data_IF_342641959892
#
_entry.id   IF_342641959892
#
_cell.length_a   1.000
_cell.length_b   1.000
_cell.length_c   1.000
_cell.angle_alpha   90.00
_cell.angle_beta   90.00
_cell.angle_gamma   90.00
#
_symmetry.space_group_name_H-M   'P 1'
#
loop_
_entity.id
_entity.type
_entity.pdbx_description
1 polymer ?
#
# COMPACT_ATOMS: atom_id res chain seq x y z
N UNK A 1 -26.19 -1.56 15.65
CA UNK A 1 -27.33 -1.91 15.26
C UNK A 1 -28.34 -0.79 15.11
N UNK A 2 -28.67 -0.87 16.19
CA UNK A 2 -30.33 0.01 16.62
C UNK A 2 -30.74 1.51 16.09
N UNK A 3 -29.52 2.21 15.94
CA UNK A 3 -29.14 3.64 15.14
C UNK A 3 -28.86 4.23 13.56
N UNK A 4 -28.60 2.43 13.02
CA UNK A 4 -27.74 2.49 11.95
C UNK A 4 -28.65 2.13 10.27
N UNK A 5 -29.15 1.05 11.02
CA UNK A 5 -30.85 0.98 9.61
C UNK A 5 -31.00 2.48 9.47
N UNK A 6 -31.67 3.37 10.48
CA UNK A 6 -31.48 4.76 10.16
C UNK A 6 -30.57 5.62 8.99
N UNK A 7 -29.58 5.58 9.68
CA UNK A 7 -28.58 6.40 8.87
C UNK A 7 -28.43 6.16 7.41
N UNK A 8 -28.14 4.71 7.68
CA UNK A 8 -28.03 4.33 5.78
C UNK A 8 -28.65 4.36 5.17
N UNK A 9 -30.44 4.35 5.57
CA UNK A 9 -31.62 4.59 5.11
C UNK A 9 -31.52 5.82 5.10
N UNK A 10 -31.37 6.88 5.77
CA UNK A 10 -31.63 8.76 6.00
C UNK A 10 -30.66 8.86 5.12
N UNK A 11 -29.23 8.61 4.55
CA UNK A 11 -28.12 8.91 3.66
C UNK A 11 -28.82 8.33 2.30
N UNK A 12 -30.00 7.75 1.65
CA UNK A 12 -30.54 7.30 0.99
C UNK A 12 -31.41 7.84 0.55
N UNK A 13 -32.38 8.33 1.47
CA UNK A 13 -33.42 9.10 1.48
C UNK A 13 -33.19 10.00 1.25
N UNK A 14 -32.21 10.88 1.45
CA UNK A 14 -31.49 12.60 1.21
C UNK A 14 -31.37 12.29 -0.05
N UNK A 15 -30.34 11.11 -0.59
CA UNK A 15 -30.07 10.84 -2.11
C UNK A 15 -30.82 11.31 -2.79
N UNK A 16 -31.99 10.72 -2.80
CA UNK A 16 -33.39 10.63 -3.59
C UNK A 16 -34.17 11.25 -3.45
N UNK A 17 -33.82 12.05 -2.30
CA UNK A 17 -35.28 13.62 -2.33
C UNK A 17 -34.24 14.65 -2.85
N UNK A 18 -32.25 14.79 -2.98
CA UNK A 18 -31.43 15.44 -3.32
C UNK A 18 -31.94 15.52 -5.03
N UNK A 19 -31.67 14.18 -5.18
CA UNK A 19 -32.10 13.77 -7.20
C UNK A 19 -33.01 14.10 -7.67
N UNK A 20 -34.24 13.49 -6.63
CA UNK A 20 -35.73 14.07 -7.01
C UNK A 20 -35.86 16.10 -6.92
N UNK A 21 -35.26 16.51 -6.01
CA UNK A 21 -35.07 18.31 -6.35
C UNK A 21 -33.89 18.59 -6.83
N UNK A 22 -33.47 18.38 -7.15
CA UNK A 22 -32.27 18.71 -8.14
C UNK A 22 -33.22 18.62 -9.70
N UNK A 23 -33.65 17.81 -10.24
CA UNK A 23 -34.78 16.90 -11.07
C UNK A 23 -36.01 17.65 -11.40
N UNK A 24 -36.11 18.26 -9.93
CA UNK A 24 -37.21 19.53 -10.27
C UNK A 24 -36.51 20.62 -10.26
N UNK A 25 -35.62 21.69 -9.55
CA UNK A 25 -35.10 23.17 -10.18
C UNK A 25 -34.70 22.56 -11.50
N UNK A 26 -33.92 21.78 -12.04
CA UNK A 26 -34.03 21.83 -13.50
C UNK A 26 -35.25 21.96 -14.51
N UNK A 27 -36.62 21.24 -13.98
CA UNK A 27 -38.06 21.53 -14.29
C UNK A 27 -38.18 23.11 -14.00
N UNK A 28 -37.93 23.42 -13.17
CA UNK A 28 -38.45 24.58 -12.55
C UNK A 28 -37.70 25.79 -13.03
N UNK A 29 -36.20 25.70 -13.59
CA UNK A 29 -35.28 26.76 -14.13
C UNK A 29 -35.46 26.96 -15.69
N UNK A 30 -36.41 25.69 -16.09
CA UNK A 30 -37.10 26.13 -17.81
C UNK A 30 -38.17 27.21 -17.71
N UNK A 31 -38.81 27.35 -16.78
CA UNK A 31 -39.96 27.72 -16.38
C UNK A 31 -40.13 29.61 -15.51
N UNK A 32 -39.18 29.63 -14.96
CA UNK A 32 -39.63 31.36 -13.89
C UNK A 32 -37.90 31.70 -13.66
N UNK A 33 -37.97 32.57 -14.46
CA UNK A 33 -36.68 33.58 -14.01
C UNK A 33 -37.54 34.52 -13.06
N UNK A 34 -37.02 35.38 -11.60
CA UNK A 34 -37.73 36.18 -10.92
C UNK A 34 -38.46 35.32 -9.68
N UNK A 35 -37.62 35.21 -8.52
CA UNK A 35 -37.82 35.53 -7.21
C UNK A 35 -36.84 34.90 -6.75
N UNK A 36 -36.06 35.80 -5.78
CA UNK A 36 -35.07 36.04 -4.62
C UNK A 36 -35.84 35.77 -3.54
N UNK A 37 -36.12 34.38 -2.91
CA UNK A 37 -36.17 33.78 -1.34
C UNK A 37 -35.16 32.35 -1.61
N UNK A 38 -33.63 32.39 -1.94
CA UNK A 38 -32.83 31.26 -1.20
C UNK A 38 -32.19 31.58 -0.09
N UNK A 39 -31.87 30.18 0.55
CA UNK A 39 -30.76 30.06 1.13
C UNK A 39 -30.85 30.03 2.95
N UNK A 40 -31.59 30.32 3.97
CA UNK A 40 -31.82 30.01 5.23
C UNK A 40 -31.98 28.75 5.97
N UNK A 41 -32.96 27.69 5.61
CA UNK A 41 -33.50 26.71 6.01
C UNK A 41 -33.05 25.55 5.74
N UNK A 42 -32.42 25.10 3.80
CA UNK A 42 -31.62 24.22 3.47
C UNK A 42 -30.26 24.30 3.89
N UNK A 43 -29.87 25.18 4.26
CA UNK A 43 -28.83 25.51 4.97
C UNK A 43 -28.14 24.50 6.64
N UNK A 44 -29.28 24.57 7.28
CA UNK A 44 -29.81 24.19 8.76
C UNK A 44 -29.59 23.11 9.00
N UNK A 45 -30.23 21.59 7.76
CA UNK A 45 -30.44 20.78 7.43
C UNK A 45 -29.03 20.09 7.47
N UNK A 46 -28.20 20.62 6.30
CA UNK A 46 -27.20 19.94 4.95
C UNK A 46 -26.00 20.21 6.54
N UNK A 47 -26.11 21.24 7.64
CA UNK A 47 -25.35 21.31 8.61
C UNK A 47 -25.08 20.72 9.68
N UNK A 48 -26.43 20.00 9.86
CA UNK A 48 -26.50 18.98 11.00
C UNK A 48 -26.19 18.17 10.45
N UNK A 49 -26.34 17.54 9.42
CA UNK A 49 -25.73 15.84 8.93
C UNK A 49 -24.41 15.91 8.59
N UNK A 50 -23.46 16.93 8.48
CA UNK A 50 -22.13 17.13 8.02
C UNK A 50 -21.73 16.79 10.21
N UNK A 51 -22.59 17.72 10.74
CA UNK A 51 -22.10 17.66 11.87
C UNK A 51 -22.84 15.89 12.73
N UNK A 52 -23.41 15.38 12.48
CA UNK A 52 -24.04 14.39 13.26
C UNK A 52 -22.86 12.92 12.00
N UNK A 53 -22.30 12.78 11.21
CA UNK A 53 -21.42 12.27 10.22
C UNK A 53 -19.89 12.37 11.27
N UNK A 54 -19.57 13.78 11.42
CA UNK A 54 -18.45 14.07 12.03
C UNK A 54 -18.36 13.42 13.37
N UNK A 55 -19.49 13.61 14.11
CA UNK A 55 -19.69 12.81 15.43
C UNK A 55 -19.58 11.21 15.53
N UNK A 56 -20.54 10.75 14.28
CA UNK A 56 -20.15 9.41 14.18
C UNK A 56 -18.78 8.75 13.56
N UNK A 57 -18.25 9.46 13.05
CA UNK A 57 -17.07 9.27 12.04
C UNK A 57 -16.04 7.89 13.05
N UNK A 58 -15.53 8.62 14.33
CA UNK A 58 -14.70 7.43 14.86
C UNK A 58 -15.42 6.15 15.33
N UNK A 59 -16.83 5.97 15.59
CA UNK A 59 -17.69 5.07 15.36
C UNK A 59 -17.73 3.80 14.31
N UNK A 60 -18.09 4.80 12.93
CA UNK A 60 -17.55 3.80 11.88
C UNK A 60 -16.30 3.52 11.55
N UNK A 61 -15.47 4.24 11.83
CA UNK A 61 -13.93 3.36 11.71
C UNK A 61 -14.09 2.52 12.91
N UNK A 62 -14.61 2.44 14.11
CA UNK A 62 -14.47 1.04 14.82
C UNK A 62 -15.02 -0.13 13.98
N UNK A 63 -15.99 0.17 13.30
CA UNK A 63 -16.76 -0.83 12.32
C UNK A 63 -16.00 -1.44 11.74
N UNK A 64 -15.11 -1.25 11.24
CA UNK A 64 -14.61 -1.98 9.89
C UNK A 64 -13.68 -2.57 10.87
N UNK A 65 -13.00 -2.90 12.02
CA UNK A 65 -12.78 -3.95 12.90
C UNK A 65 -13.59 -5.10 13.55
N UNK A 66 -15.02 -5.23 12.88
CA UNK A 66 -16.21 -6.06 13.48
C UNK A 66 -15.73 -7.30 12.76
N UNK A 67 -15.98 -8.01 13.95
CA UNK A 67 -15.70 -9.40 13.19
C UNK A 67 -17.04 -9.83 12.61
N UNK A 68 -18.13 -9.08 12.78
CA UNK A 68 -19.54 -9.61 11.89
C UNK A 68 -19.24 -8.85 10.47
N UNK A 69 -18.75 -9.43 9.37
CA UNK A 69 -19.09 -8.83 7.80
C UNK A 69 -20.14 -7.98 7.35
N UNK A 70 -21.36 -8.57 8.09
CA UNK A 70 -22.51 -7.51 7.55
C UNK A 70 -22.43 -5.82 8.55
N UNK A 71 -21.54 -6.16 9.43
CA UNK A 71 -21.32 -4.51 10.26
C UNK A 71 -20.48 -4.01 9.01
N UNK A 72 -19.37 -4.68 8.79
CA UNK A 72 -18.01 -4.40 7.77
C UNK A 72 -18.65 -3.81 6.23
N UNK A 73 -19.39 -4.89 5.58
CA UNK A 73 -20.48 -3.63 4.17
C UNK A 73 -21.33 -3.24 4.61
N UNK A 74 -21.97 -2.43 5.93
CA UNK A 74 -22.37 -1.35 6.29
C UNK A 74 -21.60 -0.14 5.84
N UNK A 75 -20.25 -0.56 6.84
CA UNK A 75 -19.43 0.97 7.32
C UNK A 75 -18.95 1.19 5.80
N UNK A 76 -18.50 0.06 4.48
CA UNK A 76 -18.14 0.64 3.76
C UNK A 76 -19.26 1.72 2.90
N UNK A 77 -20.35 0.61 2.67
CA UNK A 77 -21.69 1.81 2.29
C UNK A 77 -21.63 3.15 2.96
N UNK A 78 -21.71 2.96 4.18
CA UNK A 78 -21.66 4.51 4.70
C UNK A 78 -20.94 5.44 4.44
N UNK A 79 -19.22 5.04 4.53
CA UNK A 79 -17.99 5.70 3.85
C UNK A 79 -18.22 6.01 2.47
N UNK A 80 -18.78 5.41 1.55
CA UNK A 80 -19.51 5.59 0.10
C UNK A 80 -20.20 6.64 -0.10
N UNK A 81 -20.57 6.97 0.79
CA UNK A 81 -22.55 7.84 0.49
C UNK A 81 -21.64 9.06 1.30
N UNK A 82 -21.06 9.15 2.19
CA UNK A 82 -20.63 10.29 2.92
C UNK A 82 -19.32 10.98 2.18
N UNK A 83 -18.29 10.07 1.54
CA UNK A 83 -17.43 10.66 0.33
C UNK A 83 -17.94 11.22 -0.43
N UNK A 84 -19.10 10.77 -1.08
CA UNK A 84 -19.41 11.40 -2.19
C UNK A 84 -20.00 12.74 -1.87
N UNK A 85 -21.54 12.85 -0.72
CA UNK A 85 -21.69 14.13 -0.55
C UNK A 85 -21.34 14.85 -0.17
N UNK A 86 -20.18 14.51 0.22
CA UNK A 86 -18.72 15.31 0.58
C UNK A 86 -18.41 16.16 2.03
N UNK A 87 -19.70 14.89 3.10
CA UNK A 87 -19.46 15.20 4.25
C UNK A 87 -18.21 14.78 4.97
N UNK A 88 -17.04 13.77 4.46
CA UNK A 88 -15.86 13.37 5.23
C UNK A 88 -14.97 13.64 3.93
N UNK A 89 -13.92 14.51 4.10
CA UNK A 89 -12.86 13.91 3.68
C UNK A 89 -12.30 13.05 2.93
N UNK A 90 -12.10 12.93 1.77
CA UNK A 90 -11.00 11.39 1.16
C UNK A 90 -10.19 11.48 2.21
N UNK A 91 -9.34 12.10 2.32
CA UNK A 91 -7.45 11.85 2.92
C UNK A 91 -8.10 11.01 4.65
N UNK A 92 -9.15 10.88 4.87
CA UNK A 92 -9.26 10.72 6.50
C UNK A 92 -9.76 9.52 6.05
N UNK A 93 -10.34 8.95 5.32
CA UNK A 93 -11.07 7.77 5.06
C UNK A 93 -10.55 6.80 4.22
N UNK A 94 -9.37 7.27 3.46
CA UNK A 94 -8.95 6.57 2.46
C UNK A 94 -8.02 5.21 3.21
N UNK A 95 -7.53 5.31 4.07
CA UNK A 95 -6.98 3.97 5.07
C UNK A 95 -7.93 3.36 5.25
N UNK A 96 -8.96 3.67 5.72
CA UNK A 96 -10.17 2.56 6.31
C UNK A 96 -10.71 1.61 5.06
N UNK A 97 -10.82 2.68 3.71
CA UNK A 97 -11.17 2.10 2.84
C UNK A 97 -10.39 0.83 1.97
N UNK A 98 -9.06 1.23 2.06
CA UNK A 98 -7.92 0.03 1.75
C UNK A 98 -7.60 -0.50 2.76
N UNK A 99 -8.19 -0.90 4.20
CA UNK A 99 -8.37 -1.69 4.80
C UNK A 99 -9.36 -3.02 4.91
N UNK A 100 -10.54 -2.46 4.57
CA UNK A 100 -11.83 -2.54 3.84
C UNK A 100 -11.84 -3.34 2.93
N UNK A 101 -10.47 -2.94 1.75
CA UNK A 101 -10.44 -3.62 0.57
C UNK A 101 -10.17 -5.42 0.66
N UNK A 102 -8.91 -5.43 1.96
CA UNK A 102 -8.11 -6.41 2.47
C UNK A 102 -8.63 -7.14 3.32
N UNK A 103 -10.41 -7.40 3.15
CA UNK A 103 -11.45 -8.05 3.89
C UNK A 103 -11.79 -9.33 3.09
N UNK A 104 -10.82 -10.57 3.59
CA UNK A 104 -10.95 -12.12 2.81
C UNK A 104 -12.43 -12.27 3.32
N UNK A 105 -13.23 -12.63 3.87
CA UNK A 105 -14.57 -12.89 4.11
C UNK A 105 -15.86 -12.50 3.18
N UNK A 106 -15.80 -11.28 2.69
CA UNK A 106 -16.69 -10.40 2.25
C UNK A 106 -16.27 -9.71 0.83
N UNK A 107 -16.57 -10.42 0.15
CA UNK A 107 -16.66 -10.22 -1.20
C UNK A 107 -16.82 -8.98 -1.89
N UNK A 108 -18.31 -8.71 -1.70
CA UNK A 108 -19.05 -7.63 -1.67
C UNK A 108 -18.20 -6.11 -1.16
N UNK A 109 -18.17 -6.45 0.19
CA UNK A 109 -16.95 -5.40 0.33
C UNK A 109 -15.79 -4.48 0.11
N UNK A 110 -15.37 -5.90 -0.63
CA UNK A 110 -13.78 -5.12 -1.16
C UNK A 110 -14.19 -4.77 -2.28
N UNK A 111 -15.38 -4.84 -3.26
CA UNK A 111 -15.57 -4.69 -4.49
C UNK A 111 -16.28 -2.87 -4.40
N UNK A 112 -16.73 -3.10 -2.96
CA UNK A 112 -17.17 -1.17 -2.63
C UNK A 112 -16.32 -0.61 -2.65
N UNK A 113 -15.13 -0.99 -1.42
CA UNK A 113 -14.10 -0.36 -1.45
C UNK A 113 -13.27 0.37 -2.43
N UNK A 114 -12.83 -0.73 -3.15
CA UNK A 114 -12.35 -0.71 -4.46
C UNK A 114 -12.93 0.67 -5.47
N UNK A 115 -14.52 0.59 -5.76
CA UNK A 115 -14.93 1.54 -6.46
C UNK A 115 -14.85 2.80 -5.90
N UNK A 116 -15.08 3.29 -4.46
CA UNK A 116 -14.65 4.44 -3.67
C UNK A 116 -13.04 4.94 -3.49
N UNK A 117 -12.43 4.19 -3.77
CA UNK A 117 -11.12 4.36 -3.95
C UNK A 117 -10.21 4.47 -5.49
N UNK A 118 -10.99 3.57 -6.40
CA UNK A 118 -10.97 4.40 -7.71
C UNK A 118 -11.06 5.68 -7.99
N UNK A 119 -12.85 5.72 -7.71
CA UNK A 119 -13.60 7.23 -7.83
C UNK A 119 -12.45 8.28 -7.47
N UNK A 120 -11.57 7.79 -5.56
CA UNK A 120 -10.59 8.92 -5.54
C UNK A 120 -9.63 9.20 -5.72
N UNK A 121 -9.30 8.40 -6.37
CA UNK A 121 -8.08 8.18 -7.53
C UNK A 121 -8.02 8.56 -8.64
N UNK A 122 -8.76 9.10 -9.25
CA UNK A 122 -9.77 9.60 -10.56
C UNK A 122 -9.57 11.14 -10.20
N UNK A 123 -9.99 11.35 -8.61
CA UNK A 123 -10.78 13.08 -8.74
C UNK A 123 -9.80 13.74 -8.03
N UNK A 124 -9.09 12.82 -6.71
CA UNK A 124 -8.13 13.48 -5.85
C UNK A 124 -7.00 12.29 -5.70
N UNK A 125 -6.18 12.42 -6.59
CA UNK A 125 -5.20 11.63 -6.48
C UNK A 125 -3.96 11.63 -5.05
N UNK A 126 -3.85 12.93 -4.96
CA UNK A 126 -3.02 13.44 -3.86
C UNK A 126 -3.34 12.88 -2.80
N UNK A 127 -4.63 12.80 -2.67
CA UNK A 127 -5.52 12.72 -0.95
C UNK A 127 -5.04 10.77 -0.77
N UNK A 128 -5.50 9.85 -1.80
CA UNK A 128 -4.99 8.75 -1.87
C UNK A 128 -3.61 8.51 -1.67
N UNK A 129 -2.29 9.34 -2.32
CA UNK A 129 -1.15 8.89 -2.28
C UNK A 129 -1.00 9.34 -0.84
N UNK A 130 -1.16 10.27 -0.35
CA UNK A 130 -0.73 10.60 0.79
C UNK A 130 -0.97 9.41 2.35
N UNK A 131 -1.91 8.46 1.68
CA UNK A 131 -2.83 8.24 2.97
C UNK A 131 -2.84 6.53 3.08
N UNK A 132 -2.20 6.06 1.35
CA UNK A 132 -1.83 4.73 1.59
C UNK A 132 -1.02 3.77 2.07
N UNK A 133 0.62 4.27 2.63
CA UNK A 133 0.84 3.83 3.49
C UNK A 133 0.23 3.32 4.69
N UNK A 134 -0.66 4.31 5.47
CA UNK A 134 -1.29 4.29 6.43
C UNK A 134 -2.44 3.41 5.93
N UNK A 135 -2.96 3.07 5.32
CA UNK A 135 -4.00 2.34 4.64
C UNK A 135 -3.37 0.84 4.39
N UNK A 136 -2.33 0.71 3.98
CA UNK A 136 -1.44 -1.06 3.90
C UNK A 136 -1.29 -1.50 5.68
N UNK A 137 -0.84 -0.17 5.99
CA UNK A 137 -0.49 -0.87 7.85
C UNK A 137 -1.89 -1.46 8.44
N UNK A 138 -3.07 -0.19 8.57
CA UNK A 138 -4.53 -0.76 9.04
C UNK A 138 -5.14 -2.25 8.56
N UNK A 139 -4.74 -2.08 7.11
CA UNK A 139 -4.87 -3.60 6.37
C UNK A 139 -4.75 -4.55 7.10
N UNK A 140 -3.51 -5.25 7.80
CA UNK A 140 -3.41 -5.96 8.31
C UNK A 140 -3.84 -6.44 9.58
N UNK A 141 -5.08 -5.34 9.97
CA UNK A 141 -5.43 -5.70 11.33
C UNK A 141 -6.97 -6.72 10.50
N UNK A 142 -7.65 -5.87 9.51
CA UNK A 142 -8.65 -6.36 8.91
C UNK A 142 -8.36 -7.81 8.25
N UNK A 143 -7.30 -7.95 7.92
CA UNK A 143 -7.03 -9.11 7.02
C UNK A 143 -6.29 -10.50 8.30
N UNK A 144 -6.15 -10.04 9.21
CA UNK A 144 -6.03 -11.05 10.50
C UNK A 144 -7.44 -11.41 10.86
N UNK A 145 -8.12 -10.31 11.22
CA UNK A 145 -9.69 -10.58 11.52
C UNK A 145 -10.22 -11.24 10.93
N UNK A 146 -10.35 -10.96 9.56
CA UNK A 146 -11.01 -11.74 8.71
C UNK A 146 -10.50 -13.29 8.22
N UNK A 147 -9.37 -13.49 8.16
CA UNK A 147 -8.35 -14.52 8.07
C UNK A 147 -9.51 -15.98 8.34
N UNK A 148 -10.10 -15.99 9.25
CA UNK A 148 -10.37 -17.23 10.15
C UNK A 148 -9.09 -17.92 10.26
N UNK A 149 -8.75 -19.26 9.87
CA UNK A 149 -7.46 -19.29 9.84
C UNK A 149 -6.37 -20.12 8.98
N UNK A 150 -6.08 -18.77 8.40
CA UNK A 150 -4.64 -18.42 7.82
C UNK A 150 -3.74 -18.05 8.54
N UNK A 151 -2.99 -18.97 9.51
CA UNK A 151 -2.08 -18.91 10.21
C UNK A 151 -0.30 -18.14 9.86
N UNK A 152 -0.18 -17.75 8.67
CA UNK A 152 0.64 -16.91 8.29
C UNK A 152 0.48 -15.92 7.69
N UNK A 153 1.02 -14.85 8.31
CA UNK A 153 0.96 -13.18 7.97
C UNK A 153 1.37 -13.29 6.26
N UNK A 154 1.98 -14.32 5.81
CA UNK A 154 2.34 -14.40 4.38
C UNK A 154 1.12 -14.55 3.58
N UNK A 155 0.57 -15.15 3.57
CA UNK A 155 -0.73 -15.95 2.62
C UNK A 155 -1.69 -14.89 3.88
N UNK A 156 -1.88 -13.99 4.23
CA UNK A 156 -2.50 -12.25 4.83
C UNK A 156 -2.14 -11.67 3.80
N UNK A 157 -1.05 -11.60 3.29
CA UNK A 157 -0.86 -10.34 2.41
C UNK A 157 -1.03 -10.95 0.66
N UNK A 158 -1.50 -11.92 0.41
CA UNK A 158 -1.46 -12.54 -1.11
C UNK A 158 -2.94 -12.96 -1.03
N UNK A 159 -3.76 -12.25 -2.52
CA UNK A 159 -4.87 -12.56 -2.88
C UNK A 159 -4.48 -14.15 -3.62
N UNK A 160 -5.63 -15.22 -3.01
CA UNK A 160 -5.54 -16.38 -3.47
C UNK A 160 -5.60 -16.58 -4.84
N UNK A 161 -6.48 -15.53 -5.26
CA UNK A 161 -6.90 -15.85 -6.78
C UNK A 161 -5.54 -15.27 -8.08
N UNK A 162 -5.18 -14.49 -7.74
CA UNK A 162 -4.51 -13.69 -8.54
C UNK A 162 -2.56 -14.02 -8.11
N UNK A 163 -2.57 -14.56 -6.96
CA UNK A 163 -1.17 -14.85 -6.63
C UNK A 163 -0.24 -13.33 -5.93
N UNK A 164 -1.01 -12.39 -6.06
CA UNK A 164 -0.31 -10.81 -5.99
C UNK A 164 -0.54 -10.36 -4.71
N UNK A 165 0.26 -9.44 -4.16
CA UNK A 165 -0.84 -8.59 -3.30
C UNK A 165 -1.95 -8.43 -3.27
N UNK A 166 -2.67 -8.10 -2.38
CA UNK A 166 -4.56 -8.13 -2.14
C UNK A 166 -4.14 -6.49 -2.44
N UNK A 167 -3.36 -5.85 -1.89
CA UNK A 167 -3.24 -4.13 -2.54
C UNK A 167 -2.97 -3.77 -3.38
N UNK A 168 -2.59 -4.87 -4.25
CA UNK A 168 -1.78 -4.64 -5.37
C UNK A 168 -2.60 -3.35 -6.75
N UNK A 169 -3.73 -3.99 -6.96
CA UNK A 169 -4.87 -2.61 -7.68
C UNK A 169 -5.10 -1.65 -6.87
N UNK A 170 -4.65 -1.63 -5.72
CA UNK A 170 -4.62 0.22 -5.28
C UNK A 170 -3.82 0.71 -5.26
N UNK A 171 -1.96 -0.52 -4.98
CA UNK A 171 -1.10 0.59 -5.91
C UNK A 171 -0.31 1.03 -7.49
N UNK A 172 -1.68 0.14 -7.96
CA UNK A 172 -1.55 0.02 -9.35
C UNK A 172 -1.89 1.49 -9.71
N UNK A 173 -3.22 1.98 -9.13
CA UNK A 173 -3.82 3.36 -9.20
C UNK A 173 -2.83 4.83 -8.99
N UNK A 174 -1.31 4.14 -8.35
CA UNK A 174 -0.94 5.32 -8.38
C UNK A 174 0.17 5.47 -9.57
N UNK A 175 0.88 6.78 -9.68
CA UNK A 175 1.47 7.07 -10.68
C UNK A 175 3.16 6.25 -10.38
N UNK A 176 3.77 5.86 -11.44
CA UNK A 176 4.88 4.94 -11.04
C UNK A 176 6.06 5.53 -10.02
N UNK A 177 6.22 7.02 -9.87
CA UNK A 177 7.14 7.82 -9.13
C UNK A 177 6.70 7.58 -7.42
N UNK A 178 5.24 7.91 -7.33
CA UNK A 178 4.46 7.16 -6.29
C UNK A 178 4.54 6.71 -5.25
N UNK A 179 4.24 5.04 -6.82
CA UNK A 179 5.01 3.57 -6.31
C UNK A 179 5.64 3.78 -5.61
N UNK A 180 7.04 4.01 -6.15
CA UNK A 180 8.56 3.95 -5.83
C UNK A 180 8.69 4.65 -4.87
N UNK A 181 8.02 5.77 -4.05
CA UNK A 181 7.98 6.22 -2.70
C UNK A 181 7.21 5.76 -1.70
N UNK A 182 6.50 5.44 -2.18
CA UNK A 182 5.30 3.76 -1.20
C UNK A 182 6.08 3.32 -1.09
N UNK A 183 7.14 2.47 -2.35
CA UNK A 183 7.59 1.35 -1.53
C UNK A 183 8.52 1.45 -0.86
N UNK A 184 9.56 2.85 -1.27
CA UNK A 184 10.72 3.17 0.10
C UNK A 184 9.93 3.29 1.15
N UNK A 185 9.22 3.72 1.30
CA UNK A 185 8.26 4.06 2.67
C UNK A 185 8.16 3.03 3.11
N UNK A 186 7.75 1.85 2.85
CA UNK A 186 7.34 0.66 3.21
C UNK A 186 8.72 -0.13 4.07
N UNK A 187 9.82 0.05 2.87
CA UNK A 187 10.88 -0.71 3.47
C UNK A 187 11.39 0.17 4.61
N UNK A 188 11.16 1.54 4.82
CA UNK A 188 11.88 1.86 5.72
C UNK A 188 10.89 1.96 7.09
N UNK A 189 9.88 1.38 7.23
CA UNK A 189 8.71 0.46 8.09
C UNK A 189 9.86 -0.75 8.44
N UNK A 190 10.10 -1.09 7.30
CA UNK A 190 10.71 -2.50 7.78
C UNK A 190 12.50 -2.59 8.79
N UNK A 191 12.69 -1.29 8.80
CA UNK A 191 13.89 -1.07 9.56
C UNK A 191 13.72 -0.06 10.46
N UNK A 192 12.52 0.41 10.89
CA UNK A 192 12.39 1.21 11.83
C UNK A 192 11.93 0.81 12.97
N UNK A 193 12.68 1.00 14.02
CA UNK A 193 12.72 0.48 15.80
C UNK A 193 11.17 1.61 16.02
N UNK A 194 11.26 2.97 15.44
CA UNK A 194 9.99 3.82 15.78
C UNK A 194 8.39 3.19 15.98
N UNK A 195 8.23 2.05 16.89
CA UNK A 195 7.35 1.81 17.17
C UNK A 195 5.59 2.77 16.64
N UNK A 196 4.88 2.47 16.50
CA UNK A 196 3.97 3.06 16.00
C UNK A 196 3.38 4.25 16.76
N UNK A 197 2.68 5.82 16.04
CA UNK A 197 2.57 6.39 17.28
C UNK A 197 1.15 5.64 18.02
N UNK A 198 1.41 5.75 19.04
CA UNK A 198 0.39 4.90 20.00
C UNK A 198 -1.18 5.35 19.35
N UNK A 199 -1.68 4.33 18.40
CA UNK A 199 -3.01 4.98 18.21
C UNK A 199 -3.82 4.26 19.31
N UNK A 200 -4.94 4.91 19.88
CA UNK A 200 -5.48 4.69 20.97
C UNK A 200 -6.00 2.92 21.57
N UNK A 201 -5.76 2.32 20.60
CA UNK A 201 -6.56 0.84 20.80
C UNK A 201 -5.37 -0.75 20.75
N UNK A 202 -4.14 0.28 21.11
CA UNK A 202 -3.12 -0.82 21.46
C UNK A 202 -3.22 -1.56 23.18
N UNK A 203 -3.34 -2.92 23.42
CA UNK A 203 -3.25 -3.00 24.97
C UNK A 203 -1.50 -3.17 25.02
N UNK A 204 -1.32 -2.51 26.15
CA UNK A 204 -0.17 -2.36 26.79
C UNK A 204 0.30 -4.20 27.46
N UNK A 205 1.19 -4.95 26.55
CA UNK A 205 1.59 -6.68 26.79
C UNK A 205 2.38 -6.91 25.56
N UNK A 206 3.13 -7.93 25.69
CA UNK A 206 3.97 -8.59 24.70
C UNK A 206 3.76 -9.13 23.47
N UNK A 207 1.94 -9.64 23.86
CA UNK A 207 1.02 -9.52 22.55
C UNK A 207 1.41 -8.45 21.46
N UNK A 208 1.93 -7.14 21.29
CA UNK A 208 2.19 -5.79 20.66
C UNK A 208 3.23 -6.25 20.08
N UNK A 209 4.55 -7.21 20.69
CA UNK A 209 5.56 -7.54 19.46
C UNK A 209 5.46 -8.61 19.12
N UNK A 210 4.75 -9.90 19.12
CA UNK A 210 3.91 -10.28 18.95
C UNK A 210 3.39 -10.10 17.07
N UNK A 211 2.36 -9.36 17.66
CA UNK A 211 1.83 -8.43 16.30
C UNK A 211 3.04 -7.77 15.59
N UNK A 212 3.84 -6.68 15.91
CA UNK A 212 4.46 -5.97 15.13
C UNK A 212 5.34 -6.91 14.12
N UNK A 213 6.24 -7.92 14.79
CA UNK A 213 6.76 -8.78 13.83
C UNK A 213 5.89 -9.94 12.25
N UNK A 214 4.75 -9.95 12.93
CA UNK A 214 3.65 -10.39 12.19
C UNK A 214 3.39 -9.52 11.14
N UNK A 215 3.60 -8.37 11.40
CA UNK A 215 3.13 -6.95 10.82
C UNK A 215 4.35 -6.66 9.49
N UNK A 216 5.13 -6.42 9.99
CA UNK A 216 6.57 -6.81 9.27
C UNK A 216 6.56 -8.14 8.15
N UNK A 217 6.59 -9.06 8.69
CA UNK A 217 6.15 -10.37 7.56
C UNK A 217 5.14 -9.92 6.85
N UNK A 218 4.08 -9.47 7.05
CA UNK A 218 2.93 -9.49 6.36
C UNK A 218 3.30 -8.26 5.45
N UNK A 219 4.13 -7.13 5.49
CA UNK A 219 4.88 -5.67 5.20
C UNK A 219 5.61 -6.56 3.34
N UNK A 220 6.71 -7.09 3.93
CA UNK A 220 7.58 -8.47 3.09
C UNK A 220 7.18 -9.03 2.09
N UNK A 221 5.88 -9.87 2.68
CA UNK A 221 5.29 -10.25 2.22
C UNK A 221 4.60 -9.64 0.65
N UNK A 222 3.92 -8.54 0.93
CA UNK A 222 3.17 -7.29 0.19
C UNK A 222 4.18 -7.06 -1.03
N UNK A 223 5.29 -6.68 -0.48
CA UNK A 223 6.33 -5.87 -1.31
C UNK A 223 7.19 -6.99 -2.34
N UNK A 224 7.10 -8.41 -1.56
CA UNK A 224 7.74 -9.90 -2.53
C UNK A 224 6.68 -9.86 -3.55
N UNK A 225 5.65 -10.08 -3.68
CA UNK A 225 4.47 -10.01 -4.44
C UNK A 225 3.60 -9.13 -5.06
N UNK A 226 3.99 -8.02 -5.17
CA UNK A 226 3.32 -7.00 -5.56
C UNK A 226 3.93 -6.66 -7.40
N UNK A 227 2.83 -6.28 -7.71
CA UNK A 227 3.11 -6.24 -9.37
C UNK A 227 3.56 -4.90 -9.62
N UNK A 228 4.52 -5.20 -9.94
CA UNK A 228 5.85 -3.78 -10.22
C UNK A 228 5.29 -3.43 -11.74
N UNK A 229 3.52 -3.07 -12.23
CA UNK A 229 3.41 -2.74 -13.40
C UNK A 229 3.75 -3.45 -14.57
N UNK A 230 4.26 -4.71 -14.33
CA UNK A 230 4.70 -5.93 -15.64
C UNK A 230 3.25 -6.87 -16.19
N UNK A 231 2.55 -7.23 -15.33
CA UNK A 231 2.21 -8.27 -15.52
C UNK A 231 0.15 -8.00 -15.91
N UNK A 232 -0.31 -7.08 -14.83
CA UNK A 232 -2.06 -6.97 -14.72
C UNK A 232 -1.76 -5.73 -15.90
N UNK A 233 -1.04 -4.92 -15.82
CA UNK A 233 -1.30 -3.47 -16.27
C UNK A 233 -1.50 -4.13 -18.38
N UNK A 234 -2.39 -3.33 -19.02
CA UNK A 234 -2.89 -3.58 -20.24
C UNK A 234 -1.91 -2.87 -21.01
N UNK A 235 -1.12 -1.97 -20.53
CA UNK A 235 -0.78 -0.76 -21.39
C UNK A 235 1.04 -1.28 -21.54
N UNK A 236 1.51 -1.72 -22.80
CA UNK A 236 2.78 -1.73 -23.66
C UNK A 236 2.79 -2.76 -24.05
N UNK A 237 3.83 -3.73 -24.90
CA UNK A 237 4.16 -4.97 -25.04
C UNK A 237 4.92 -5.49 -24.30
N UNK A 238 4.59 -7.36 -24.31
CA UNK A 238 4.94 -7.64 -23.28
C UNK A 238 7.06 -7.64 -23.17
N UNK A 239 7.56 -7.10 -24.20
CA UNK A 239 9.11 -6.74 -23.63
C UNK A 239 8.93 -5.12 -23.17
N UNK A 240 8.13 -4.57 -23.18
CA UNK A 240 8.25 -2.96 -22.61
C UNK A 240 8.34 -3.36 -20.72
N UNK A 241 6.74 -4.64 -20.55
CA UNK A 241 6.46 -4.39 -19.44
C UNK A 241 7.58 -5.37 -18.24
N UNK A 242 8.24 -6.30 -18.98
CA UNK A 242 9.20 -6.88 -18.42
C UNK A 242 10.23 -6.18 -18.17
N UNK A 243 10.36 -5.39 -19.07
CA UNK A 243 11.76 -4.25 -18.67
C UNK A 243 11.19 -2.92 -17.63
N UNK A 244 9.67 -2.61 -17.36
CA UNK A 244 9.81 -1.85 -17.14
C UNK A 244 9.53 -2.61 -15.32
N UNK A 245 8.90 -3.86 -15.10
CA UNK A 245 9.35 -4.61 -14.31
C UNK A 245 10.88 -4.68 -13.60
N UNK A 246 11.45 -4.96 -14.58
CA UNK A 246 13.04 -5.16 -14.11
C UNK A 246 13.66 -3.89 -13.30
N UNK A 247 13.76 -2.33 -14.15
CA UNK A 247 13.46 -1.35 -13.84
C UNK A 247 13.28 -0.63 -12.49
N UNK A 248 12.35 -1.77 -12.14
CA UNK A 248 10.94 -0.96 -10.70
C UNK A 248 12.02 -2.16 -9.33
N UNK A 249 12.22 -3.15 -9.85
CA UNK A 249 12.79 -3.76 -9.20
C UNK A 249 13.96 -3.52 -8.89
N UNK A 250 15.01 -3.55 -9.83
CA UNK A 250 16.13 -2.96 -9.91
C UNK A 250 16.21 -2.12 -8.41
N UNK A 251 15.80 -0.76 -8.72
CA UNK A 251 15.58 0.14 -7.49
C UNK A 251 15.49 0.07 -6.38
N UNK A 252 14.43 -1.09 -5.77
CA UNK A 252 13.99 -1.72 -5.07
C UNK A 252 15.15 -2.58 -4.29
N UNK A 253 16.03 -3.21 -5.35
CA UNK A 253 16.78 -4.03 -4.70
C UNK A 253 18.11 -3.30 -4.47
N UNK A 254 18.56 -2.05 -4.85
CA UNK A 254 19.20 -0.86 -4.65
C UNK A 254 18.76 -0.53 -3.24
N UNK A 255 17.94 0.10 -3.31
CA UNK A 255 17.17 0.39 -1.48
C UNK A 255 17.63 -0.04 -0.67
N UNK A 256 17.02 -1.42 -0.94
CA UNK A 256 17.23 -2.77 0.11
C UNK A 256 18.66 -3.19 0.27
N UNK A 257 19.60 -3.13 -0.49
CA UNK A 257 20.88 -3.28 -0.33
C UNK A 257 21.57 -2.48 0.61
N UNK A 258 21.49 -1.08 0.26
CA UNK A 258 21.68 0.13 0.96
C UNK A 258 21.29 0.15 2.15
N UNK A 259 19.98 -0.01 2.48
CA UNK A 259 19.18 -0.74 4.22
C UNK A 259 19.86 -1.40 5.14
N UNK A 260 20.19 -2.72 4.33
CA UNK A 260 21.07 -3.86 4.70
C UNK A 260 22.70 -3.33 5.04
N UNK A 261 23.28 -2.61 4.29
CA UNK A 261 24.63 -1.78 4.31
C UNK A 261 24.58 -1.33 5.55
N UNK A 262 23.56 0.23 5.78
CA UNK A 262 23.70 1.20 6.54
C UNK A 262 23.61 0.17 7.79
N UNK A 263 22.34 -0.72 8.36
CA UNK A 263 21.78 -0.57 9.19
C UNK A 263 22.27 -2.24 10.17
N UNK A 264 22.34 -2.91 8.62
CA UNK A 264 22.87 -4.19 9.10
C UNK A 264 24.62 -4.21 9.72
N UNK A 265 25.31 -3.46 8.97
CA UNK A 265 26.78 -3.31 9.27
C UNK A 265 26.36 -2.54 11.07
N UNK A 266 25.69 -1.88 11.33
CA UNK A 266 25.69 -0.94 12.27
C UNK A 266 25.38 -2.15 13.34
N UNK A 267 24.20 -2.73 13.22
CA UNK A 267 23.61 -4.16 14.18
C UNK A 267 24.77 -4.88 14.36
N UNK A 268 25.97 -5.35 13.53
CA UNK A 268 26.78 -6.02 13.70
C UNK A 268 28.18 -5.87 14.39
N UNK A 269 28.35 -4.24 14.45
CA UNK A 269 29.53 -3.85 15.34
C UNK A 269 28.27 -3.64 16.82
N UNK A 270 27.35 -3.37 16.88
CA UNK A 270 26.89 -3.82 18.54
C UNK A 270 27.07 -5.12 18.89
N UNK A 271 26.97 -6.12 18.28
CA UNK A 271 27.21 -7.79 18.73
C UNK A 271 28.66 -8.00 18.84
N UNK A 272 29.40 -7.67 18.19
CA UNK A 272 31.10 -7.41 18.82
C UNK A 272 31.27 -6.92 20.28
N UNK A 273 30.29 -6.01 21.12
CA UNK A 273 30.17 -5.42 22.41
C UNK A 273 29.93 -6.78 23.08
N UNK A 274 30.29 -6.51 24.39
CA UNK A 274 29.45 -7.10 25.67
C UNK A 274 27.68 -6.84 25.98
N UNK A 275 27.18 -7.00 25.14
CA UNK A 275 25.42 -6.76 25.16
C UNK A 275 24.81 -7.76 26.62
N UNK A 276 24.23 -6.72 27.15
CA UNK A 276 23.61 -7.02 28.18
C UNK A 276 22.36 -8.03 27.14
N UNK A 277 21.45 -9.11 28.64
CA UNK A 277 20.51 -9.62 28.28
C UNK A 277 19.31 -8.84 27.13
N UNK A 278 19.01 -7.11 28.56
CA UNK A 278 18.09 -6.45 27.46
C UNK A 278 18.64 -5.67 26.00
N UNK A 279 19.13 -5.71 25.49
CA UNK A 279 20.39 -5.14 24.27
C UNK A 279 20.41 -6.12 23.99
N UNK A 280 20.77 -7.60 23.98
CA UNK A 280 20.10 -8.79 23.17
C UNK A 280 18.68 -8.69 22.63
N UNK A 281 17.83 -8.69 23.61
CA UNK A 281 16.43 -8.62 23.20
C UNK A 281 16.12 -7.62 22.19
N UNK A 282 16.49 -6.42 22.56
CA UNK A 282 16.06 -5.59 21.60
C UNK A 282 16.98 -5.03 20.05
N UNK A 283 18.03 -5.91 20.01
CA UNK A 283 18.87 -6.09 18.95
C UNK A 283 18.40 -7.57 18.24
N UNK A 284 17.90 -8.35 18.57
CA UNK A 284 16.90 -9.15 18.47
C UNK A 284 15.93 -9.01 17.71
N UNK A 285 14.75 -8.22 18.01
CA UNK A 285 13.46 -7.74 17.21
C UNK A 285 14.18 -6.64 15.95
N UNK A 286 15.03 -5.74 16.10
CA UNK A 286 15.79 -4.92 15.18
C UNK A 286 16.25 -5.73 14.22
N UNK A 287 16.86 -7.14 14.42
CA UNK A 287 17.43 -7.46 13.17
C UNK A 287 16.29 -8.84 12.52
N UNK A 288 15.42 -8.94 13.31
CA UNK A 288 14.43 -9.24 12.24
C UNK A 288 13.58 -8.47 11.21
N UNK A 289 13.69 -7.26 11.21
CA UNK A 289 13.93 -6.55 9.99
C UNK A 289 14.69 -6.64 8.99
N UNK A 290 15.72 -6.23 9.85
CA UNK A 290 17.01 -6.68 8.23
C UNK A 290 16.92 -8.23 7.97
N UNK A 291 16.65 -9.15 8.70
CA UNK A 291 16.60 -10.68 7.84
C UNK A 291 15.21 -10.89 7.02
N UNK A 292 14.74 -10.10 7.11
CA UNK A 292 13.17 -9.93 6.33
C UNK A 292 13.72 -9.49 5.12
N UNK A 293 14.35 -8.10 5.02
CA UNK A 293 15.22 -7.61 3.65
C UNK A 293 15.97 -8.75 2.93
N UNK A 294 16.79 -8.95 3.76
CA UNK A 294 17.73 -10.19 3.12
C UNK A 294 16.95 -10.87 2.17
N UNK A 295 15.77 -11.80 2.84
CA UNK A 295 14.77 -13.22 2.33
C UNK A 295 14.54 -12.21 1.19
N UNK A 296 13.97 -10.85 0.90
CA UNK A 296 13.17 -9.76 0.37
C UNK A 296 13.85 -9.58 -0.74
N UNK A 297 14.93 -9.18 -0.83
CA UNK A 297 16.23 -9.14 -1.91
C UNK A 297 16.72 -10.18 -2.26
N UNK A 298 16.52 -11.20 -1.95
CA UNK A 298 16.53 -13.23 -2.33
C UNK A 298 15.48 -13.35 -3.30
N UNK A 299 14.18 -13.14 -3.01
CA UNK A 299 13.20 -13.67 -3.49
C UNK A 299 12.70 -12.31 -4.69
N UNK A 300 12.99 -10.98 -4.60
CA UNK A 300 12.95 -10.26 -5.60
C UNK A 300 13.77 -10.96 -6.73
N UNK A 301 15.21 -10.92 -6.54
CA UNK A 301 16.02 -11.88 -7.06
C UNK A 301 15.95 -12.88 -7.85
N UNK A 302 15.22 -13.68 -7.26
CA UNK A 302 15.21 -15.13 -8.08
C UNK A 302 13.82 -14.75 -9.32
N UNK A 303 12.93 -13.80 -8.69
CA UNK A 303 11.82 -13.73 -9.56
C UNK A 303 12.48 -12.63 -10.42
N UNK A 304 13.36 -11.50 -10.36
CA UNK A 304 14.15 -10.94 -11.68
C UNK A 304 14.39 -12.31 -12.89
N UNK A 305 14.96 -13.12 -12.35
CA UNK A 305 15.96 -14.25 -13.34
C UNK A 305 14.76 -14.87 -13.59
N UNK A 306 14.12 -15.63 -12.61
CA UNK A 306 12.87 -16.17 -13.39
C UNK A 306 11.96 -15.65 -14.64
N UNK A 307 12.26 -13.99 -14.63
CA UNK A 307 11.20 -13.87 -15.50
C UNK A 307 12.20 -13.27 -16.49
N UNK A 308 13.26 -13.23 -16.45
CA UNK A 308 14.46 -12.59 -17.83
C UNK A 308 14.57 -14.24 -18.19
N UNK A 309 14.23 -15.41 -17.96
CA UNK A 309 14.44 -16.68 -18.58
C UNK A 309 13.08 -16.80 -19.54
N UNK A 310 12.27 -15.79 -19.52
CA UNK A 310 10.92 -16.26 -20.49
C UNK A 310 11.68 -16.17 -22.28
N UNK A 311 11.07 -17.34 -22.83
CA UNK A 311 11.60 -16.87 -24.62
C UNK A 311 10.59 -16.05 -25.13
N UNK A 312 10.98 -15.19 -26.06
CA UNK A 312 10.36 -14.21 -26.65
C UNK A 312 9.28 -13.85 -27.22
N UNK A 313 8.51 -15.70 -27.74
CA UNK A 313 7.87 -16.09 -28.69
C UNK A 313 6.90 -16.57 -27.34
N UNK A 314 6.73 -16.81 -26.40
CA UNK A 314 5.67 -17.04 -25.07
C UNK A 314 4.20 -16.21 -25.46
N UNK A 315 3.38 -16.83 -26.13
CA UNK A 315 2.19 -15.96 -25.90
C UNK A 315 1.67 -15.37 -24.78
N UNK A 316 1.21 -14.22 -25.05
CA UNK A 316 1.12 -13.47 -24.09
C UNK A 316 -0.38 -13.30 -22.77
N UNK A 317 -1.27 -14.59 -23.30
CA UNK A 317 -1.92 -15.03 -23.03
C UNK A 317 -1.31 -16.09 -21.97
N UNK A 318 -0.04 -16.97 -22.01
CA UNK A 318 0.24 -17.36 -20.88
C UNK A 318 1.26 -17.06 -20.19
N UNK A 319 1.64 -15.87 -20.19
CA UNK A 319 2.46 -14.92 -19.61
C UNK A 319 1.77 -14.37 -18.31
N UNK A 320 0.45 -13.82 -18.85
CA UNK A 320 -1.01 -12.92 -17.91
C UNK A 320 -1.37 -14.42 -16.90
N UNK A 321 -1.26 -15.78 -17.07
CA UNK A 321 -1.19 -16.84 -16.49
C UNK A 321 -0.63 -17.36 -14.85
N UNK A 322 0.58 -16.78 -15.48
CA UNK A 322 1.51 -17.07 -14.18
C UNK A 322 1.33 -16.63 -12.92
N UNK A 323 1.27 -17.49 -12.05
CA UNK A 323 0.94 -16.31 -10.74
C UNK A 323 2.73 -16.57 -9.94
N UNK A 324 3.20 -15.37 -9.34
CA UNK A 324 4.30 -15.32 -8.61
C UNK A 324 4.06 -16.60 -7.85
N UNK A 325 5.41 -16.69 -7.51
CA UNK A 325 6.09 -18.27 -6.26
C UNK A 325 5.36 -17.13 -5.15
N UNK A 326 4.64 -18.33 -4.17
CA UNK A 326 4.41 -17.77 -2.73
C UNK A 326 5.68 -17.44 -2.39
N UNK A 327 5.67 -16.19 -1.94
CA UNK A 327 6.81 -15.83 -0.97
C UNK A 327 6.40 -16.53 0.38
N UNK A 328 6.81 -17.67 0.59
CA UNK A 328 6.93 -18.14 1.93
C UNK A 328 8.65 -17.17 2.65
N UNK A 329 8.81 -16.68 3.55
CA UNK A 329 9.58 -16.12 3.90
C UNK A 329 9.86 -17.31 4.90
N UNK A 330 10.80 -18.12 4.89
CA UNK A 330 11.28 -19.60 5.69
C UNK A 330 12.41 -19.01 6.62
N UNK A 331 11.70 -17.83 7.22
CA UNK A 331 12.26 -17.61 8.46
C UNK A 331 11.83 -18.95 9.42
N UNK A 332 12.83 -19.57 10.05
CA UNK A 332 11.89 -20.61 10.85
C UNK A 332 11.47 -19.63 12.40
N UNK A 333 11.67 -18.53 12.43
CA UNK A 333 11.25 -18.26 13.84
C UNK A 333 10.74 -16.99 13.38
N UNK A 334 9.54 -16.66 13.35
CA UNK A 334 8.80 -15.93 13.96
C UNK A 334 9.05 -15.86 15.74
N UNK A 335 9.23 -15.07 16.45
CA UNK A 335 9.57 -15.29 18.07
C UNK A 335 8.07 -15.81 18.53
N UNK A 336 7.32 -16.38 17.93
CA UNK A 336 6.19 -17.08 18.56
C UNK A 336 6.36 -18.05 18.94
N UNK A 337 6.14 -17.96 20.30
CA UNK A 337 5.67 -18.90 21.59
C UNK A 337 6.27 -18.61 22.38
N UNK A 338 7.66 -18.42 22.75
CA UNK A 338 8.50 -18.78 23.66
C UNK A 338 7.82 -17.08 24.78
N UNK A 339 7.84 -17.02 26.13
CA UNK A 339 7.41 -16.13 27.09
C UNK A 339 8.45 -15.71 27.54
N UNK A 340 8.55 -14.25 27.53
CA UNK A 340 9.40 -13.23 27.68
C UNK A 340 10.60 -13.19 28.61
N UNK A 341 12.09 -13.41 28.78
CA UNK A 341 12.83 -14.14 30.18
C UNK A 341 12.72 -15.39 30.15
N UNK A 342 11.95 -16.20 29.40
CA UNK A 342 12.11 -17.84 29.51
C UNK A 342 13.31 -18.50 29.08
N UNK A 343 13.98 -19.41 29.39
CA UNK A 343 14.88 -20.37 28.42
C UNK A 343 14.71 -20.48 27.55
N UNK A 344 13.85 -20.78 27.01
CA UNK A 344 13.39 -21.25 25.48
C UNK A 344 13.28 -19.73 24.57
N UNK A 345 12.92 -18.32 25.39
CA UNK A 345 13.30 -16.99 24.63
C UNK A 345 14.40 -16.87 24.53
N UNK A 346 15.34 -17.09 25.33
CA UNK A 346 16.85 -16.85 24.96
C UNK A 346 17.31 -17.28 24.16
N UNK A 347 17.13 -19.09 23.50
CA UNK A 347 17.30 -19.59 22.66
C UNK A 347 16.76 -18.99 21.91
N UNK A 348 15.45 -18.57 21.30
CA UNK A 348 15.07 -18.22 20.02
C UNK A 348 15.84 -16.75 19.85
N UNK A 349 16.01 -15.64 20.71
CA UNK A 349 16.93 -14.28 20.51
C UNK A 349 18.32 -14.66 20.20
N UNK A 350 19.35 -16.23 20.65
CA UNK A 350 20.42 -16.33 20.28
C UNK A 350 20.15 -16.64 18.93
N UNK A 351 19.11 -17.57 18.16
CA UNK A 351 19.02 -18.47 17.36
C UNK A 351 18.90 -17.04 16.45
N UNK A 352 17.83 -16.41 16.43
CA UNK A 352 17.73 -15.53 15.36
C UNK A 352 18.90 -14.73 15.18
N UNK A 353 19.61 -13.81 16.49
CA UNK A 353 20.94 -12.96 16.02
C UNK A 353 21.63 -14.32 15.26
N UNK A 354 22.00 -15.57 15.67
CA UNK A 354 23.16 -16.24 14.85
C UNK A 354 22.67 -16.61 13.24
N UNK A 355 20.98 -16.92 13.29
CA UNK A 355 20.31 -16.61 11.56
C UNK A 355 20.87 -14.95 11.10
N UNK A 356 20.74 -14.07 11.92
CA UNK A 356 20.89 -12.68 11.19
C UNK A 356 22.73 -12.72 10.74
N UNK A 357 23.41 -13.49 11.87
CA UNK A 357 25.16 -13.01 11.03
C UNK A 357 25.10 -13.94 10.47
N UNK A 358 24.65 -15.27 10.11
CA UNK A 358 25.01 -15.85 8.74
C UNK A 358 24.22 -15.62 7.57
N UNK A 359 22.79 -14.94 7.69
CA UNK A 359 22.88 -14.15 6.68
C UNK A 359 23.56 -13.10 6.03
N UNK A 360 24.15 -12.18 6.81
CA UNK A 360 24.87 -11.36 6.72
C UNK A 360 26.13 -11.44 5.98
N UNK A 361 26.63 -12.66 6.81
CA UNK A 361 28.00 -13.26 6.15
C UNK A 361 27.35 -13.95 4.73
N UNK A 362 26.45 -14.47 4.72
CA UNK A 362 25.99 -14.80 3.11
C UNK A 362 26.16 -13.99 2.24
N UNK A 363 25.39 -13.22 2.21
CA UNK A 363 24.72 -11.80 1.63
C UNK A 363 26.39 -11.50 1.32
N UNK A 364 27.37 -11.87 0.36
CA UNK A 364 28.61 -11.23 -0.46
C UNK A 364 27.54 -9.75 -1.10
N UNK A 365 28.05 -8.40 -0.36
CA UNK A 365 27.74 -7.18 -1.34
C UNK A 365 28.81 -7.38 -2.40
N UNK A 366 28.38 -7.79 -3.22
CA UNK A 366 28.88 -7.92 -4.59
C UNK A 366 28.90 -5.99 -4.79
N UNK A 367 29.81 -5.52 -4.84
CA UNK A 367 29.96 -3.87 -4.93
C UNK A 367 29.59 -3.62 -6.52
N UNK A 368 29.50 -4.67 -7.24
CA UNK A 368 29.42 -4.67 -8.39
C UNK A 368 27.73 -4.10 -9.12
N UNK A 369 26.54 -4.85 -7.95
CA UNK A 369 25.31 -4.67 -7.55
C UNK A 369 25.04 -3.21 -7.67
N UNK A 370 25.85 -2.02 -6.30
CA UNK A 370 25.64 -1.45 -5.56
C UNK A 370 26.52 -0.23 -6.69
N UNK A 371 26.91 -0.61 -7.90
CA UNK A 371 26.98 0.54 -8.97
C UNK A 371 26.42 0.58 -10.29
N UNK A 372 25.34 -0.25 -10.25
CA UNK A 372 24.51 -0.26 -11.27
C UNK A 372 23.24 1.06 -11.68
N UNK A 373 23.59 1.90 -10.44
CA UNK A 373 22.71 3.23 -10.22
C UNK A 373 23.65 4.24 -10.97
N UNK A 374 23.92 4.31 -12.83
CA UNK A 374 24.21 5.60 -13.22
C UNK A 374 23.36 5.16 -14.64
N UNK A 375 21.52 5.15 -14.46
CA UNK A 375 21.44 5.76 -16.08
C UNK A 375 22.30 6.51 -16.91
N UNK A 376 23.29 6.19 -17.78
CA UNK A 376 23.85 7.14 -18.37
C UNK A 376 23.16 7.97 -19.21
N UNK A 377 23.18 8.86 -18.68
CA UNK A 377 22.33 9.71 -19.55
C UNK A 377 22.94 10.36 -20.50
N UNK A 378 22.49 9.36 -21.50
CA UNK A 378 22.56 9.83 -23.40
C UNK A 378 22.53 11.30 -23.16
N UNK A 379 23.77 11.95 -22.80
CA UNK A 379 23.83 13.44 -23.14
C UNK A 379 23.29 13.02 -25.05
N UNK A 380 22.21 13.62 -25.35
CA UNK A 380 21.92 14.15 -27.08
C UNK A 380 23.45 14.87 -26.98
N UNK A 381 23.96 14.39 -27.51
CA UNK A 381 25.74 15.66 -28.55
C UNK A 381 24.41 16.34 -29.30
N UNK A 382 24.30 17.43 -29.04
CA UNK A 382 23.34 18.58 -29.50
C UNK A 382 24.41 18.72 -30.72
N UNK A 383 24.39 17.80 -32.02
CA UNK A 383 25.05 18.41 -33.38
C UNK A 383 24.90 20.05 -33.23
N UNK A 384 25.54 20.73 -33.32
CA UNK A 384 25.87 22.14 -33.95
C UNK A 384 25.57 22.23 -35.12
N UNK A 385 24.22 22.24 -35.64
CA UNK A 385 24.13 22.53 -37.17
C UNK A 385 24.34 24.16 -37.58
N UNK A 386 25.38 24.73 -37.94
CA UNK A 386 25.81 25.64 -37.95
C UNK A 386 25.35 26.47 -38.49
N UNK A 387 24.61 27.92 -39.06
CA UNK A 387 23.62 28.63 -39.96
C UNK A 387 24.34 28.87 -41.24
N UNK A 388 23.78 28.04 -42.23
CA UNK A 388 24.74 28.47 -43.71
C UNK A 388 23.44 29.43 -44.02
N UNK A 389 24.54 30.45 -44.21
CA UNK A 389 23.98 31.64 -45.28
C UNK A 389 23.97 31.61 -46.61
N UNK A 390 22.68 31.38 -47.16
CA UNK A 390 22.35 31.88 -48.34
C UNK A 390 21.28 32.81 -48.36
N UNK A 391 21.51 33.58 -49.56
CA UNK A 391 20.54 35.21 -49.43
C UNK A 391 19.77 35.25 -50.67
N UNK A 392 19.32 36.36 -50.35
CA UNK A 392 18.60 37.03 -51.35
C UNK A 392 16.89 36.51 -52.46
N UNK A 393 16.27 37.12 -52.39
CA UNK A 393 15.04 37.93 -53.79
C UNK A 393 14.22 37.31 -53.46
N UNK A 394 12.89 37.45 -53.64
CA UNK A 394 11.86 38.57 -54.34
C UNK A 394 10.78 39.23 -53.58
N UNK A 395 10.69 40.47 -54.11
CA UNK A 395 9.57 41.08 -53.42
C UNK A 395 8.26 40.95 -54.11
N UNK A 396 7.14 41.52 -53.62
CA UNK A 396 6.42 41.90 -54.52
C UNK A 396 4.99 42.69 -53.11
N UNK A 397 4.90 43.80 -52.79
CA UNK A 397 3.55 44.91 -53.38
C UNK A 397 2.12 44.19 -52.18
N UNK A 398 2.03 45.16 -50.97
CA UNK A 398 0.70 46.48 -50.79
C UNK A 398 -0.35 45.58 -51.43
N UNK A 399 -1.53 46.12 -50.80
CA UNK A 399 -1.51 47.37 -49.39
C UNK A 399 -1.67 47.60 -48.45
#
# INVERSE_FOLDING_TARGET
>A
FFFFVPMSFYCSQEMLALEEHDASRLRNEQSTSDNGVIGAEEGAEAGYLVSCVQELYSDIQKMIFCADKRVRLKAVMVFGLSIRQGLILPVVAVPSLIALYADREERSCRDHAHRILQSIAERHPLMLYSQVLSGILESFQVAILTSGQVTSPSDLAIDERSGYAIVSPVVDMLPTKRRRELVVGILGRLVSDKGEPKTEFQPHSDKANKRHESKLAYLAAILATLDYGGLSSSRGTADARTKHFRDEVSTILSSIAKQIANKGQSMLQMLDSNLTDEEKDKLAHESFGICLLVVLKQALKTRVQSEGDIPKDTDPDHEARRRPEKFVPSLPFLLANAEPGSEEWREVVDSQIHCFQSLMSEVSFDESEIDLEAPKRRRREDGARSPSKRALDRAVLVP
#
